data_IF_906099390978
#
_entry.id   IF_906099390978
#
_cell.length_a   1.000
_cell.length_b   1.000
_cell.length_c   1.000
_cell.angle_alpha   90.00
_cell.angle_beta   90.00
_cell.angle_gamma   90.00
#
_symmetry.space_group_name_H-M   'P 1'
#
loop_
_entity.id
_entity.type
_entity.pdbx_description
1 polymer ?
#
# COMPACT_ATOMS: atom_id res chain seq x y z
N UNK A 1 -2.11 29.86 -7.47
CA UNK A 1 -2.64 28.36 -8.05
C UNK A 1 -3.06 27.29 -7.25
N UNK A 2 -4.21 26.92 -7.37
CA UNK A 2 -5.08 26.13 -7.32
C UNK A 2 -4.08 24.85 -7.15
N UNK A 3 -3.78 23.84 -6.02
CA UNK A 3 -3.22 22.66 -6.03
C UNK A 3 -3.82 21.39 -6.74
N UNK A 4 -3.71 20.94 -8.00
CA UNK A 4 -4.63 19.64 -8.40
C UNK A 4 -5.84 18.95 -7.12
N UNK A 5 -6.80 18.31 -7.03
CA UNK A 5 -7.41 17.40 -6.04
C UNK A 5 -6.26 16.64 -5.97
N UNK A 6 -5.68 16.24 -4.38
CA UNK A 6 -4.50 15.21 -4.61
C UNK A 6 -5.16 13.60 -4.91
N UNK A 7 -4.45 13.04 -6.11
CA UNK A 7 -4.91 11.23 -6.14
C UNK A 7 -5.28 10.67 -4.99
N UNK A 8 -6.36 9.75 -5.54
CA UNK A 8 -7.20 9.26 -4.43
C UNK A 8 -6.08 7.96 -4.01
N UNK A 9 -5.62 8.22 -2.97
CA UNK A 9 -4.43 6.58 -3.12
C UNK A 9 -4.88 5.06 -2.69
N UNK A 10 -6.81 5.18 -2.17
CA UNK A 10 -7.16 4.13 -2.39
C UNK A 10 -7.27 2.61 -3.49
N UNK A 11 -7.20 3.17 -4.74
CA UNK A 11 -6.91 1.99 -5.51
C UNK A 11 -5.96 1.67 -5.73
N UNK A 12 -4.44 2.25 -5.55
CA UNK A 12 -3.08 2.03 -5.38
C UNK A 12 -2.81 1.14 -3.78
N UNK A 13 -3.55 1.48 -2.78
CA UNK A 13 -3.50 0.41 -1.68
C UNK A 13 -4.49 -0.83 -1.84
N UNK A 14 -5.12 -1.03 -2.58
CA UNK A 14 -5.82 -2.48 -2.67
C UNK A 14 -5.25 -2.97 -3.56
N UNK A 15 -4.29 -2.44 -4.66
CA UNK A 15 -3.32 -2.94 -5.41
C UNK A 15 -2.69 -3.89 -4.93
N UNK A 16 -1.65 -3.06 -4.15
CA UNK A 16 -0.66 -3.51 -3.24
C UNK A 16 -0.67 -4.27 -2.28
N UNK A 17 -2.13 -4.49 -1.61
CA UNK A 17 -2.76 -5.44 -0.67
C UNK A 17 -2.95 -6.63 -1.12
N UNK A 18 -3.89 -6.39 -2.47
CA UNK A 18 -4.08 -7.40 -3.00
C UNK A 18 -2.41 -8.29 -3.75
N UNK A 19 -2.14 -7.56 -4.49
CA UNK A 19 -0.64 -8.01 -5.02
C UNK A 19 0.66 -8.69 -4.08
N UNK A 20 0.47 -8.55 -2.62
CA UNK A 20 1.38 -9.13 -1.47
C UNK A 20 0.25 -9.80 -0.69
N UNK A 21 -0.92 -10.44 -0.71
CA UNK A 21 -1.65 -11.39 -0.51
C UNK A 21 -0.96 -12.66 -1.54
N UNK A 22 -1.07 -12.37 -2.88
CA UNK A 22 -0.89 -13.34 -4.05
C UNK A 22 0.97 -13.36 -3.86
N UNK A 23 2.04 -12.90 -2.86
CA UNK A 23 3.19 -12.96 -2.91
C UNK A 23 3.77 -12.64 -4.48
N UNK A 24 2.63 -11.64 -5.40
CA UNK A 24 3.47 -11.41 -6.33
C UNK A 24 3.92 -10.43 -6.38
N UNK A 25 5.39 -10.24 -5.96
CA UNK A 25 6.53 -9.37 -5.56
C UNK A 25 6.52 -7.89 -6.88
N UNK A 26 6.42 -8.94 -8.06
CA UNK A 26 6.34 -8.03 -9.21
C UNK A 26 5.11 -7.11 -9.78
N UNK A 27 3.83 -7.82 -9.85
CA UNK A 27 3.25 -7.09 -9.56
C UNK A 27 2.92 -5.79 -8.02
N UNK A 28 3.25 -6.00 -6.90
CA UNK A 28 3.80 -5.42 -5.69
C UNK A 28 4.67 -3.86 -6.54
N UNK A 29 5.55 -4.29 -6.80
CA UNK A 29 6.51 -3.42 -7.19
C UNK A 29 6.21 -2.55 -7.87
N UNK A 30 5.26 -2.77 -9.31
CA UNK A 30 4.05 -1.83 -9.85
C UNK A 30 3.50 -1.26 -9.61
N UNK A 31 2.73 -1.65 -8.69
CA UNK A 31 1.53 -0.79 -7.66
C UNK A 31 2.34 0.24 -7.01
N UNK A 32 3.25 0.04 -6.49
CA UNK A 32 4.29 0.92 -5.48
C UNK A 32 4.68 2.15 -6.72
N UNK A 33 5.55 1.49 -7.80
CA UNK A 33 5.91 2.34 -8.54
C UNK A 33 4.56 3.36 -9.09
N UNK A 34 3.69 2.98 -9.69
CA UNK A 34 2.64 3.60 -10.01
C UNK A 34 1.77 4.60 -9.12
N UNK A 35 2.02 4.25 -8.01
CA UNK A 35 1.25 5.37 -6.84
C UNK A 35 2.31 6.51 -6.68
N UNK A 36 3.85 5.89 -7.02
CA UNK A 36 4.73 7.34 -6.79
C UNK A 36 4.89 8.19 -7.40
N UNK A 37 4.60 7.86 -8.87
CA UNK A 37 4.71 8.84 -10.41
C UNK A 37 3.25 9.47 -10.13
N UNK A 38 2.44 8.99 -9.66
CA UNK A 38 1.06 9.39 -9.13
C UNK A 38 0.96 10.50 -8.13
N UNK A 39 2.41 10.81 -7.18
CA UNK A 39 2.74 11.81 -6.16
C UNK A 39 2.05 11.53 -5.53
N UNK A 40 1.94 10.28 -4.85
CA UNK A 40 1.38 9.37 -3.67
C UNK A 40 2.71 9.37 -2.90
N UNK A 41 2.91 9.85 -1.47
CA UNK A 41 4.32 9.38 -1.02
C UNK A 41 4.41 8.29 -0.56
N UNK A 42 5.30 7.39 -0.69
CA UNK A 42 5.64 6.16 -0.41
C UNK A 42 5.78 5.65 1.09
N UNK A 43 5.86 6.50 1.64
CA UNK A 43 5.79 6.91 2.78
C UNK A 43 4.64 6.56 3.67
N UNK A 44 3.67 6.90 3.15
CA UNK A 44 1.98 6.64 3.23
C UNK A 44 1.66 5.42 2.67
N UNK A 45 1.97 4.84 1.88
CA UNK A 45 2.12 3.15 1.22
C UNK A 45 2.24 2.27 2.08
N UNK A 46 4.21 2.62 2.63
CA UNK A 46 4.54 1.35 3.51
C UNK A 46 3.75 1.60 5.10
N UNK A 47 3.52 2.83 5.44
CA UNK A 47 2.24 2.78 6.76
C UNK A 47 1.59 1.79 6.21
N UNK A 48 0.20 2.34 6.00
CA UNK A 48 -0.44 0.97 5.52
C UNK A 48 0.06 -0.39 5.34
N UNK A 49 0.77 -0.60 4.48
CA UNK A 49 1.33 -2.05 4.77
C UNK A 49 1.59 -2.44 5.77
N UNK A 50 2.63 -1.65 6.44
CA UNK A 50 2.98 -2.09 8.06
C UNK A 50 1.32 -1.78 9.30
N UNK A 51 0.35 -1.22 8.83
CA UNK A 51 -0.54 -1.76 9.33
C UNK A 51 -1.56 -2.95 9.24
N UNK A 52 -1.50 -3.10 8.16
CA UNK A 52 -2.15 -4.54 7.37
C UNK A 52 -1.31 -5.89 7.71
N UNK A 53 -0.13 -5.77 8.09
CA UNK A 53 0.66 -6.29 8.55
C UNK A 53 0.45 -7.13 9.80
N UNK A 54 0.94 -5.89 10.80
CA UNK A 54 0.64 -6.29 12.23
C UNK A 54 -0.51 -6.22 12.26
N UNK A 55 -1.81 -6.16 11.70
CA UNK A 55 -3.18 -6.71 11.95
C UNK A 55 -3.35 -8.13 11.79
N UNK A 56 -2.76 -8.36 10.71
CA UNK A 56 -2.69 -9.66 10.10
C UNK A 56 -1.81 -10.81 11.52
N UNK A 57 -0.82 -10.29 12.25
CA UNK A 57 -0.08 -11.05 12.76
C UNK A 57 -0.45 -11.15 14.32
N UNK A 58 -1.55 -10.01 14.49
CA UNK A 58 -2.22 -9.85 16.17
C UNK A 58 -3.24 -10.85 15.59
N UNK A 59 -3.87 -11.37 14.52
CA UNK A 59 -4.85 -11.92 14.32
C UNK A 59 -5.08 -13.12 14.52
N UNK A 60 -3.13 -13.85 13.78
CA UNK A 60 -2.45 -14.94 14.08
C UNK A 60 -2.10 -15.21 15.04
N UNK A 61 -1.80 -14.69 16.55
CA UNK A 61 -1.48 -14.76 17.08
C UNK A 61 -0.23 -14.79 17.36
N UNK A 62 0.62 -14.54 16.50
CA UNK A 62 2.01 -14.10 16.25
C UNK A 62 2.49 -13.14 17.29
N UNK A 63 1.86 -12.34 17.75
CA UNK A 63 2.30 -11.64 18.84
C UNK A 63 1.95 -11.43 20.24
N UNK A 64 1.47 -12.30 20.43
CA UNK A 64 0.93 -12.85 21.95
C UNK A 64 1.55 -13.71 22.82
#
# INVERSE_FOLDING_TARGET
>A
MKLPPAADPQPFIDRILASYRDQNTSALRSAISDAHDSGIPVEHLITVLAANLTDSLNQSGALS
#
